data_IF_042091280975
#
_entry.id   IF_042091280975
#
_cell.length_a   1.000
_cell.length_b   1.000
_cell.length_c   1.000
_cell.angle_alpha   90.00
_cell.angle_beta   90.00
_cell.angle_gamma   90.00
#
_symmetry.space_group_name_H-M   'P 1'
#
loop_
_entity.id
_entity.type
_entity.pdbx_description
1 polymer ?
#
# COMPACT_ATOMS: atom_id res chain seq x y z
N UNK A 1 -11.99 12.83 9.52
CA UNK A 1 -10.31 12.94 10.03
C UNK A 1 -10.32 12.11 10.92
N UNK A 2 -9.06 11.29 11.13
CA UNK A 2 -8.23 10.51 11.26
C UNK A 2 -6.84 11.13 11.75
N UNK A 3 -6.35 11.36 12.38
CA UNK A 3 -4.84 12.25 12.46
C UNK A 3 -4.19 11.26 13.13
N UNK A 4 -3.18 11.05 12.19
CA UNK A 4 -1.44 9.88 12.79
C UNK A 4 -0.48 10.23 12.51
N UNK A 5 0.29 10.78 13.69
CA UNK A 5 1.21 10.70 14.46
C UNK A 5 2.97 10.39 13.44
N UNK A 6 3.94 10.78 13.10
CA UNK A 6 4.55 10.97 12.86
C UNK A 6 6.07 11.77 12.79
N UNK A 7 6.78 11.48 13.55
CA UNK A 7 7.92 12.50 14.18
C UNK A 7 7.35 13.60 14.69
N UNK A 8 6.24 13.43 15.40
CA UNK A 8 5.65 14.74 16.38
C UNK A 8 5.25 16.28 15.19
N UNK A 9 4.77 16.20 14.16
CA UNK A 9 3.94 16.30 13.56
C UNK A 9 2.94 15.60 13.23
N UNK A 10 1.79 15.91 12.60
CA UNK A 10 0.32 15.28 12.57
C UNK A 10 0.62 15.90 11.18
N UNK A 11 0.90 14.58 10.34
CA UNK A 11 0.53 15.06 8.94
C UNK A 11 -0.73 14.95 8.22
N UNK A 12 -1.39 15.82 7.17
CA UNK A 12 -2.48 14.92 7.14
C UNK A 12 -2.89 14.38 6.37
N UNK A 13 -3.10 12.41 6.55
CA UNK A 13 -3.27 11.54 6.06
C UNK A 13 -4.63 11.27 5.17
N UNK A 14 -4.71 12.28 4.15
CA UNK A 14 -5.73 11.99 3.22
C UNK A 14 -5.79 10.98 1.71
N UNK A 15 -4.66 9.98 2.63
CA UNK A 15 -5.14 8.52 1.91
C UNK A 15 -5.98 7.39 2.21
N UNK A 16 -7.29 6.72 1.36
CA UNK A 16 -7.94 6.38 1.54
C UNK A 16 -7.30 4.62 1.78
N UNK A 17 -7.50 3.57 2.82
CA UNK A 17 -6.84 2.56 2.51
C UNK A 17 -7.97 1.51 2.49
N UNK A 18 -8.14 1.00 1.08
CA UNK A 18 -8.95 0.19 0.18
C UNK A 18 -9.10 -1.10 1.33
N UNK A 19 -10.04 -1.95 2.08
CA UNK A 19 -9.92 -3.57 2.21
C UNK A 19 -10.86 -4.15 1.75
N UNK A 20 -10.68 -5.15 0.62
CA UNK A 20 -11.69 -5.82 0.53
C UNK A 20 -12.20 -6.95 1.63
N UNK A 21 -13.44 -6.76 1.45
CA UNK A 21 -14.46 -7.43 2.50
C UNK A 21 -14.18 -9.14 1.81
N UNK A 22 -14.36 -10.61 3.17
CA UNK A 22 -14.16 -11.73 2.65
C UNK A 22 -15.30 -12.29 1.65
N UNK A 23 -14.86 -12.22 0.59
CA UNK A 23 -15.29 -13.17 -0.57
C UNK A 23 -15.77 -12.11 -1.56
N UNK A 24 -15.16 -10.68 -1.30
CA UNK A 24 -15.17 -9.95 -2.20
C UNK A 24 -14.07 -9.91 -3.31
N UNK A 25 -14.83 -9.70 -4.65
CA UNK A 25 -13.61 -9.69 -5.84
C UNK A 25 -12.85 -9.04 -6.22
N UNK A 26 -11.22 -8.73 -6.32
CA UNK A 26 -10.37 -8.01 -6.68
C UNK A 26 -10.85 -7.07 -7.89
N UNK A 27 -11.19 -7.43 -9.13
CA UNK A 27 -11.98 -6.91 -9.95
C UNK A 27 -13.57 -6.21 -9.86
N UNK A 28 -13.80 -6.56 -9.14
CA UNK A 28 -15.60 -6.14 -9.04
C UNK A 28 -15.25 -4.45 -7.67
N UNK A 29 -13.91 -4.93 -6.87
CA UNK A 29 -13.71 -3.69 -5.97
C UNK A 29 -14.29 -2.20 -6.20
N UNK A 30 -14.43 -1.41 -5.87
CA UNK A 30 -14.76 -0.21 -6.25
C UNK A 30 -13.67 0.78 -5.25
N UNK A 31 -12.89 1.48 -6.61
CA UNK A 31 -11.96 2.07 -6.27
C UNK A 31 -12.20 3.84 -5.43
N UNK A 32 -12.56 4.37 -4.36
CA UNK A 32 -12.52 5.93 -4.08
C UNK A 32 -11.77 6.64 -5.21
N UNK A 33 -12.71 7.36 -5.08
CA UNK A 33 -12.09 8.70 -5.77
C UNK A 33 -10.87 9.44 -5.03
N UNK A 34 -9.75 10.53 -5.66
CA UNK A 34 -8.93 11.00 -4.80
C UNK A 34 -7.57 9.84 -4.53
N UNK A 35 -6.83 10.15 -3.25
CA UNK A 35 -5.67 9.41 -3.23
C UNK A 35 -6.37 7.79 -2.17
N UNK A 36 -5.53 7.01 -3.23
CA UNK A 36 -5.92 5.90 -2.62
C UNK A 36 -5.41 4.81 -2.44
N UNK A 37 -5.32 3.68 -1.32
CA UNK A 37 -3.99 2.86 -1.35
C UNK A 37 -4.78 1.33 -1.57
N UNK A 38 -4.74 0.97 -2.80
CA UNK A 38 -5.52 -0.52 -2.80
C UNK A 38 -4.79 -1.91 -2.80
N UNK A 39 -5.43 -2.74 -2.61
CA UNK A 39 -4.59 -4.21 -2.24
C UNK A 39 -3.73 -4.39 -3.63
N UNK A 40 -2.64 -5.04 -3.18
CA UNK A 40 -2.32 -5.97 -4.64
C UNK A 40 -2.90 -6.49 -5.55
N UNK A 41 -3.90 -7.36 -4.91
CA UNK A 41 -4.92 -8.09 -5.53
C UNK A 41 -5.27 -7.33 -6.54
N UNK A 42 -6.01 -6.09 -6.27
CA UNK A 42 -6.69 -5.10 -6.50
C UNK A 42 -6.19 -4.34 -8.04
N UNK A 43 -4.76 -4.02 -7.20
CA UNK A 43 -4.13 -3.40 -8.73
C UNK A 43 -3.82 -4.07 -9.87
N UNK A 44 -3.00 -5.70 -9.42
CA UNK A 44 -3.42 -6.78 -10.24
C UNK A 44 -4.91 -6.95 -10.75
N UNK A 45 -5.92 -7.07 -10.85
CA UNK A 45 -7.24 -6.80 -11.35
C UNK A 45 -7.51 -6.32 -11.78
N UNK A 46 -7.19 -4.58 -11.54
CA UNK A 46 -7.69 -3.66 -12.32
C UNK A 46 -6.78 -2.63 -12.77
N UNK A 47 -5.61 -3.46 -13.36
CA UNK A 47 -4.16 -2.90 -13.41
C UNK A 47 -4.22 -1.39 -14.55
N UNK A 48 -4.95 -1.87 -15.80
CA UNK A 48 -5.54 -0.95 -16.95
C UNK A 48 -6.01 0.50 -16.15
N UNK A 49 -6.83 -0.21 -15.49
CA UNK A 49 -8.17 1.46 -14.95
C UNK A 49 -7.07 2.18 -14.25
N UNK A 50 -6.27 1.47 -13.48
CA UNK A 50 -5.80 2.20 -12.32
C UNK A 50 -4.33 2.80 -12.46
N UNK A 51 -3.40 2.30 -13.62
CA UNK A 51 -2.73 2.81 -14.21
C UNK A 51 -2.89 4.50 -14.52
N UNK A 52 -3.76 4.54 -15.33
CA UNK A 52 -4.27 5.90 -15.63
C UNK A 52 -4.51 6.97 -14.37
N UNK A 53 -4.05 6.44 -12.80
CA UNK A 53 -4.27 7.38 -11.60
C UNK A 53 -3.35 7.51 -11.72
N UNK A 54 -3.43 9.00 -11.12
CA UNK A 54 -1.97 9.91 -10.46
C UNK A 54 -1.93 10.13 -9.08
N UNK A 55 -2.50 9.46 -8.31
CA UNK A 55 -3.01 9.49 -7.13
C UNK A 55 -2.94 8.18 -6.41
N UNK A 56 -2.12 7.45 -6.46
CA UNK A 56 -2.18 5.93 -6.23
C UNK A 56 -1.29 5.35 -5.40
N UNK A 57 -2.04 4.38 -4.39
CA UNK A 57 -0.72 3.87 -3.34
C UNK A 57 -1.31 2.05 -3.67
N UNK A 58 -0.12 1.52 -3.61
CA UNK A 58 -0.79 -0.34 -3.14
C UNK A 58 -0.38 -0.35 -1.50
N UNK A 59 -0.69 -1.42 -0.84
CA UNK A 59 -0.77 -1.65 -0.34
C UNK A 59 -0.43 -3.74 -0.07
N UNK A 60 0.41 -4.03 0.65
CA UNK A 60 1.08 -5.54 0.43
C UNK A 60 1.04 -6.21 1.70
N UNK A 61 0.40 -7.02 1.80
CA UNK A 61 0.52 -8.29 3.17
C UNK A 61 1.90 -8.51 3.37
N UNK A 62 2.13 -8.59 4.67
CA UNK A 62 3.60 -8.96 5.24
C UNK A 62 4.02 -10.43 4.56
N UNK A 63 3.17 -11.20 4.30
CA UNK A 63 3.46 -12.56 3.01
C UNK A 63 4.14 -12.18 2.24
N UNK A 64 3.67 -11.58 1.35
CA UNK A 64 3.77 -11.55 0.11
C UNK A 64 5.58 -10.34 -0.51
N UNK A 65 5.77 -11.08 -1.72
CA UNK A 65 6.80 -10.96 -2.05
C UNK A 65 7.08 -9.21 -2.88
N UNK A 66 8.00 -8.46 -2.21
CA UNK A 66 7.80 -6.98 -2.90
C UNK A 66 8.44 -6.97 -4.60
N UNK A 67 9.22 -8.51 -5.23
CA UNK A 67 9.42 -8.51 -6.15
C UNK A 67 8.14 -8.30 -7.07
N UNK A 68 7.59 -8.77 -7.15
CA UNK A 68 6.32 -8.77 -7.72
C UNK A 68 5.79 -7.53 -8.72
N UNK A 69 6.17 -6.07 -7.66
CA UNK A 69 5.54 -4.60 -7.66
C UNK A 69 7.12 -4.11 -8.49
N UNK A 70 8.12 -4.67 -8.97
CA UNK A 70 9.24 -4.06 -9.51
C UNK A 70 8.66 -3.72 -10.74
N UNK A 71 8.00 -4.04 -11.69
CA UNK A 71 7.87 -3.15 -12.98
C UNK A 71 6.94 -1.91 -12.70
N UNK A 72 6.01 -2.13 -11.55
CA UNK A 72 5.13 -1.31 -11.43
C UNK A 72 5.17 -0.27 -10.47
N UNK A 73 6.24 -0.33 -9.97
CA UNK A 73 6.65 0.45 -9.04
C UNK A 73 6.77 2.18 -8.94
N UNK A 74 6.66 2.59 -10.47
CA UNK A 74 6.50 3.84 -10.50
C UNK A 74 5.24 4.23 -10.81
N UNK A 75 4.20 3.43 -10.74
CA UNK A 75 2.61 3.71 -10.52
C UNK A 75 2.32 4.56 -9.27
N UNK A 76 2.72 4.14 -8.03
CA UNK A 76 2.90 4.36 -6.93
C UNK A 76 3.68 5.49 -5.94
N UNK A 77 2.66 6.53 -5.98
CA UNK A 77 3.48 7.09 -4.99
C UNK A 77 3.48 6.97 -3.57
N UNK A 78 2.64 6.24 -2.88
CA UNK A 78 2.82 5.44 -1.46
C UNK A 78 2.95 4.09 -1.54
N UNK A 79 4.13 3.15 -1.05
CA UNK A 79 3.55 1.61 -0.80
C UNK A 79 3.59 1.34 0.25
N UNK A 80 2.24 0.97 1.09
CA UNK A 80 1.91 0.63 2.23
C UNK A 80 2.25 -1.20 2.32
N UNK A 81 2.28 -1.00 3.46
CA UNK A 81 3.09 -2.62 4.32
C UNK A 81 1.81 -3.12 5.50
N UNK A 82 0.73 -4.13 5.25
CA UNK A 82 -0.14 -4.14 6.08
C UNK A 82 0.48 -5.22 7.25
N UNK A 83 0.55 -4.70 8.37
CA UNK A 83 0.72 -5.35 9.62
C UNK A 83 -0.19 -5.68 10.53
N UNK A 84 -1.11 -6.75 10.20
CA UNK A 84 -1.94 -7.33 11.26
C UNK A 84 -1.33 -7.83 12.16
N UNK A 85 -0.61 -8.00 12.34
CA UNK A 85 -0.28 -8.19 13.48
C UNK A 85 1.66 -7.68 13.86
N UNK A 86 2.01 -7.06 14.93
CA UNK A 86 2.94 -6.58 15.62
C UNK A 86 4.66 -7.01 15.31
N UNK A 87 3.82 -8.62 15.60
CA UNK A 87 5.39 -9.44 15.62
C UNK A 87 5.56 -10.40 14.40
N UNK A 88 5.18 -9.29 13.42
CA UNK A 88 5.44 -10.30 12.14
C UNK A 88 6.92 -9.35 11.43
N UNK A 89 7.91 -9.69 12.09
CA UNK A 89 9.27 -8.90 11.43
C UNK A 89 9.38 -8.70 10.11
N UNK A 90 8.51 -9.62 8.88
CA UNK A 90 8.35 -9.59 7.60
C UNK A 90 8.61 -8.38 6.93
N UNK A 91 7.51 -7.44 7.79
CA UNK A 91 7.07 -6.13 7.10
C UNK A 91 8.46 -5.23 6.79
N UNK A 92 9.17 -5.64 8.09
CA UNK A 92 10.51 -4.47 7.71
C UNK A 92 11.39 -5.16 6.52
N UNK A 93 11.60 -6.21 6.51
CA UNK A 93 12.45 -6.88 5.31
C UNK A 93 11.64 -6.91 3.66
N UNK A 94 10.19 -6.17 3.99
CA UNK A 94 9.55 -5.93 2.98
C UNK A 94 9.99 -4.41 2.67
N UNK A 95 10.10 -3.71 3.40
CA UNK A 95 10.14 -2.21 3.20
C UNK A 95 11.59 -1.86 3.10
N UNK A 96 13.21 -2.84 4.06
CA UNK A 96 14.17 -2.84 3.58
C UNK A 96 14.26 -3.23 1.59
N UNK A 97 13.52 -4.05 1.02
CA UNK A 97 13.47 -4.84 0.02
C UNK A 97 13.37 -3.69 -1.21
N UNK A 98 11.95 -3.07 -0.67
CA UNK A 98 11.56 -1.74 -1.85
C UNK A 98 12.50 -0.87 -1.63
N UNK A 99 13.14 -0.54 -0.64
CA UNK A 99 14.82 0.52 -0.57
C UNK A 99 16.01 0.26 -1.46
N UNK A 100 15.88 -0.95 -0.59
CA UNK A 100 17.84 -1.61 -0.73
C UNK A 100 17.94 -2.55 -2.20
N UNK A 101 16.67 -3.09 -2.32
CA UNK A 101 16.65 -3.67 -4.14
C UNK A 101 16.01 -3.43 -5.07
N UNK A 102 15.11 -2.84 -5.16
CA UNK A 102 14.01 -1.85 -6.16
C UNK A 102 14.52 -0.55 -6.12
N UNK A 103 15.07 -0.15 -5.60
CA UNK A 103 14.99 1.31 -5.54
C UNK A 103 14.26 2.50 -5.33
N UNK A 104 13.34 1.93 -4.47
CA UNK A 104 11.71 2.63 -4.56
C UNK A 104 12.02 3.93 -4.00
N UNK A 105 11.75 5.42 -4.50
CA UNK A 105 11.93 6.27 -4.22
C UNK A 105 10.62 7.37 -3.64
N UNK A 106 9.38 6.54 -3.61
CA UNK A 106 8.29 7.17 -3.24
C UNK A 106 8.40 7.00 -1.53
N UNK A 107 7.21 7.42 -1.22
CA UNK A 107 6.27 6.77 0.47
C UNK A 107 6.43 5.47 0.64
N UNK A 108 6.96 5.09 2.02
CA UNK A 108 6.71 3.76 2.37
C UNK A 108 6.02 3.70 3.98
N UNK A 109 5.12 3.06 3.73
CA UNK A 109 4.09 3.33 5.63
C UNK A 109 4.37 1.80 5.63
N UNK A 110 3.66 2.01 7.26
CA UNK A 110 3.16 0.61 8.21
C UNK A 110 1.75 0.83 7.94
N UNK A 111 0.63 0.27 7.77
CA UNK A 111 -0.62 -0.24 8.20
C UNK A 111 -1.00 -1.31 8.74
N UNK A 112 -2.12 -1.06 9.49
CA UNK A 112 -2.54 -2.05 10.36
C UNK A 112 -2.31 -1.83 11.71
N UNK A 113 -2.14 -3.15 12.73
CA UNK A 113 -2.04 -3.19 14.15
C UNK A 113 -0.51 -3.01 14.49
N UNK A 114 -0.02 -1.36 13.96
CA UNK A 114 1.20 -1.16 14.79
C UNK A 114 0.94 -0.20 15.84
N UNK A 115 0.92 -0.97 16.99
CA UNK A 115 0.78 -0.02 18.16
C UNK A 115 2.51 -0.29 18.74
#
# INVERSE_FOLDING_TARGET
MRDIIKNRQIVSDDWTVLRLAEGEEAAGASIPEGRVIVPLAVWQAQRDALAARAELGVWLPSDTRPESLKDDLHHFIVIAIDFPKFTDGRGYSIAYNLRARLGYQGEVRAIGGVL
#
